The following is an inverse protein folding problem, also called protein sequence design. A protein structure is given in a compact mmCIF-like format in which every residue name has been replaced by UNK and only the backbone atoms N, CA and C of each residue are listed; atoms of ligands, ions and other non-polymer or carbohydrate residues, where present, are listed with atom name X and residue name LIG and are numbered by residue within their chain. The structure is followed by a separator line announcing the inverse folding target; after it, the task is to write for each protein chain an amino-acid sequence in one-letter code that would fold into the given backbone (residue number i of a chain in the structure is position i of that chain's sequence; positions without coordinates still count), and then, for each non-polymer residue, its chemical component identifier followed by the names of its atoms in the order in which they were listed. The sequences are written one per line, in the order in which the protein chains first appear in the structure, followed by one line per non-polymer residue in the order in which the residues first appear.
data_IF_485130113157
#
_entry.id   IF_485130113157
#
_cell.length_a   1.000
_cell.length_b   1.000
_cell.length_c   1.000
_cell.angle_alpha   90.00
_cell.angle_beta   90.00
_cell.angle_gamma   90.00
#
_symmetry.space_group_name_H-M   'P 1'
#
loop_
_entity.id
_entity.type
_entity.pdbx_description
1 polymer ?
#
# COMPACT_ATOMS: atom_id res chain seq x y z
N UNK A 1 -6.31 -4.28 8.12
CA UNK A 1 -4.81 -3.66 8.22
C UNK A 1 -5.27 -1.94 8.07
N UNK A 2 -4.68 -1.27 8.29
CA UNK A 2 -4.24 0.16 8.37
C UNK A 2 -3.97 0.80 7.23
N UNK A 3 -4.77 1.97 6.85
CA UNK A 3 -4.75 2.47 5.96
C UNK A 3 -3.61 3.61 6.19
N UNK A 4 -2.32 3.93 5.19
CA UNK A 4 -1.63 5.12 5.06
C UNK A 4 -1.09 5.24 3.82
N UNK A 5 -0.17 6.47 3.90
CA UNK A 5 -0.28 7.71 2.67
C UNK A 5 1.43 6.84 2.17
N UNK A 6 1.73 6.87 0.98
CA UNK A 6 3.32 6.62 0.57
C UNK A 6 4.16 7.47 0.27
N UNK A 7 4.94 7.56 1.15
CA UNK A 7 6.20 8.77 1.31
C UNK A 7 6.87 9.28 0.18
N UNK A 8 7.32 7.78 -0.30
CA UNK A 8 8.60 7.91 -1.41
C UNK A 8 8.55 6.60 -2.02
N UNK A 9 8.26 6.84 -3.47
CA UNK A 9 8.86 5.86 -4.11
C UNK A 9 9.93 6.09 -5.04
N UNK A 10 10.93 4.69 -5.17
CA UNK A 10 11.71 5.09 -6.05
C UNK A 10 11.51 4.92 -7.48
N UNK A 11 12.32 5.54 -8.53
CA UNK A 11 11.87 5.47 -9.88
C UNK A 11 11.91 4.36 -10.55
N UNK A 12 13.27 3.87 -10.30
CA UNK A 12 13.25 2.37 -10.93
C UNK A 12 12.76 0.82 -10.42
N UNK A 13 11.65 1.12 -9.15
CA UNK A 13 10.80 0.34 -9.03
C UNK A 13 9.85 1.06 -8.31
N UNK A 14 8.42 1.04 -8.97
CA UNK A 14 7.47 1.56 -8.82
C UNK A 14 6.11 0.50 -7.60
N UNK A 15 6.69 -0.82 -7.76
CA UNK A 15 6.40 -1.53 -6.70
C UNK A 15 6.70 -1.78 -5.60
N UNK A 16 7.28 -1.05 -5.14
CA UNK A 16 8.17 -0.39 -3.63
C UNK A 16 7.83 0.74 -3.29
N UNK A 17 7.97 1.39 -2.15
CA UNK A 17 8.24 2.09 -1.80
C UNK A 17 8.75 2.38 0.21
N UNK A 18 8.23 3.39 0.38
CA UNK A 18 8.35 3.56 2.01
C UNK A 18 7.11 4.39 2.48
N UNK A 19 6.74 4.02 3.70
CA UNK A 19 5.11 4.79 4.39
C UNK A 19 5.69 5.60 5.51
N UNK A 20 5.13 6.25 6.82
CA UNK A 20 5.54 6.90 7.75
C UNK A 20 4.59 6.05 8.53
N UNK A 21 4.82 5.44 9.32
CA UNK A 21 4.23 4.58 10.62
C UNK A 21 4.45 4.80 11.79
N UNK A 22 3.85 5.12 12.97
CA UNK A 22 3.92 5.15 14.37
C UNK A 22 5.36 5.67 14.30
N UNK A 23 5.61 6.86 13.97
CA UNK A 23 6.91 7.82 13.81
C UNK A 23 8.42 6.80 13.03
N UNK A 24 8.09 5.82 12.44
CA UNK A 24 9.11 5.10 11.84
C UNK A 24 8.84 5.15 10.50
N UNK A 25 9.67 4.80 9.63
CA UNK A 25 9.45 4.50 8.28
C UNK A 25 9.64 3.40 7.53
N UNK A 26 8.84 2.85 7.20
CA UNK A 26 8.90 1.79 6.70
C UNK A 26 8.89 0.95 4.96
N UNK A 27 9.52 0.24 4.32
CA UNK A 27 9.56 -0.09 3.31
C UNK A 27 8.45 -1.18 2.95
N UNK A 28 7.66 -1.13 1.71
CA UNK A 28 6.69 -1.20 1.66
C UNK A 28 6.44 -1.79 0.21
N UNK A 29 6.06 -3.07 -0.22
CA UNK A 29 5.54 -3.77 -1.28
C UNK A 29 4.27 -3.60 -2.23
N UNK A 30 4.51 -3.84 -3.09
CA UNK A 30 2.96 -3.84 -3.58
C UNK A 30 2.85 -4.58 -5.08
N UNK A 31 1.62 -4.97 -5.25
CA UNK A 31 1.66 -6.04 -6.60
C UNK A 31 1.24 -5.02 -7.84
N UNK A 32 0.99 -3.60 -7.87
CA UNK A 32 1.00 -2.54 -8.53
C UNK A 32 1.46 -1.76 -8.42
N UNK A 33 1.49 -0.52 -9.21
CA UNK A 33 2.88 0.06 -9.34
C UNK A 33 1.94 1.46 -8.15
N UNK A 34 2.86 2.22 -7.59
CA UNK A 34 2.42 3.19 -6.17
C UNK A 34 2.86 4.35 -6.59
N UNK A 35 2.61 5.42 -5.99
CA UNK A 35 2.86 6.87 -6.25
C UNK A 35 2.70 7.48 -4.53
N UNK A 36 4.13 8.51 -5.12
CA UNK A 36 3.72 9.72 -3.94
C UNK A 36 2.27 10.19 -3.56
N UNK A 37 2.36 9.85 -2.21
CA UNK A 37 0.29 10.60 -2.03
C UNK A 37 -0.79 9.74 -2.01
N UNK A 38 -0.43 8.54 -2.28
CA UNK A 38 -1.01 7.43 -2.57
C UNK A 38 -1.66 6.90 -1.16
N UNK A 39 -3.01 7.12 -0.52
CA UNK A 39 -3.52 5.83 0.57
C UNK A 39 -3.17 4.66 -0.31
N UNK A 40 -2.91 3.21 0.63
CA UNK A 40 -3.08 2.25 0.38
C UNK A 40 -3.19 1.54 2.27
N UNK A 41 -3.37 0.28 1.69
CA UNK A 41 -3.95 -0.41 2.60
C UNK A 41 -3.02 -1.54 3.39
N UNK A 42 -2.27 -1.81 4.46
CA UNK A 42 -1.72 -2.68 4.45
C UNK A 42 -2.38 -3.83 5.12
N UNK A 43 -1.49 -5.10 4.24
CA UNK A 43 -2.50 -6.38 4.32
C UNK A 43 -1.51 -7.60 4.63
N UNK A 44 -0.10 -7.28 5.19
CA UNK A 44 0.60 -8.40 5.76
C UNK A 44 1.85 -7.67 5.90
N UNK A 45 2.61 -8.11 6.65
CA UNK A 45 3.85 -8.17 7.03
C UNK A 45 5.12 -9.00 7.26
N UNK A 46 5.57 -8.89 6.54
CA UNK A 46 7.05 -9.80 6.54
C UNK A 46 8.56 -8.85 6.79
N UNK A 47 8.63 -9.75 8.09
CA UNK A 47 9.98 -9.21 8.85
C UNK A 47 9.54 -7.52 8.91
N UNK A 48 10.59 -6.84 8.47
CA UNK A 48 10.84 -5.04 8.58
C UNK A 48 9.67 -4.32 7.19
N UNK A 49 9.25 -5.52 6.43
CA UNK A 49 8.65 -4.69 5.03
C UNK A 49 7.25 -5.33 5.00
N UNK A 50 6.41 -4.02 4.81
CA UNK A 50 4.94 -4.23 4.68
C UNK A 50 4.37 -4.57 3.56
N UNK A 51 3.83 -5.42 3.22
CA UNK A 51 3.07 -5.68 1.68
C UNK A 51 1.45 -4.66 2.09
N UNK A 52 1.35 -3.74 0.79
CA UNK A 52 0.13 -3.02 0.83
C UNK A 52 -0.59 -3.70 -0.86
N UNK A 53 -1.89 -2.92 -0.80
CA UNK A 53 -2.57 -3.15 -1.55
C UNK A 53 -3.44 -1.94 -1.93
N UNK A 54 -4.03 -1.20 -3.31
CA UNK A 54 -5.33 -0.09 -3.12
C UNK A 54 -6.25 -0.34 -2.21
N UNK A 55 -6.53 0.63 -1.33
CA UNK A 55 -8.05 0.55 -0.87
C UNK A 55 -8.86 0.50 -1.60
N UNK A 56 -9.01 0.51 -2.67
CA UNK A 56 -10.09 0.41 -3.39
C UNK A 56 -10.50 -1.07 -3.90
N UNK A 57 -9.36 -1.77 -3.70
CA UNK A 57 -10.04 -3.11 -4.30
C UNK A 57 -10.46 -4.21 -3.21
N UNK A 58 -10.72 -3.54 -1.65
CA UNK A 58 -12.06 -4.14 -1.51
C UNK A 58 -13.21 -3.94 -1.59
N UNK A 59 -13.40 -2.37 -2.12
CA UNK A 59 -14.74 -1.96 -2.67
C UNK A 59 -15.13 -2.78 -4.46
N UNK A 60 -14.37 -3.31 -4.62
CA UNK A 60 -14.40 -3.61 -6.41
C UNK A 60 -15.36 -4.79 -5.90
N UNK A 61 -15.00 -5.60 -4.89
CA UNK A 61 -15.83 -7.05 -4.47
C UNK A 61 -17.59 -6.51 -4.21
N UNK A 62 -17.68 -5.51 -3.54
CA UNK A 62 -18.73 -4.50 -3.06
C UNK A 62 -19.94 -4.56 -4.47
N UNK A 63 -19.16 -3.94 -5.44
CA UNK A 63 -19.78 -3.72 -6.81
C UNK A 63 -20.11 -4.62 -7.35
N UNK A 64 -19.53 -6.13 -7.34
CA UNK A 64 -19.68 -6.98 -7.90
C UNK A 64 -20.96 -7.22 -7.52
N UNK A 65 -21.40 -7.42 -6.20
CA UNK A 65 -22.56 -8.03 -5.32
C UNK A 65 -23.60 -7.05 -5.15
N UNK A 66 -23.39 -6.27 -5.92
CA UNK A 66 -24.30 -5.27 -5.96
C UNK A 66 -25.40 -5.32 -7.90
N UNK A 67 -24.99 -6.30 -7.98
CA UNK A 67 -24.97 -6.23 -9.07
C UNK A 67 -25.66 -7.98 -9.43
#
# INVERSE_FOLDING_TARGET
GSLVLVDAVPTQNPHSGWVHLHGENWQVRSTTALQVGQQVRVIARDGLQLEVAPPSATNREELNHGL
#
